data_IF_425972939396
#
_entry.id   IF_425972939396
#
_cell.length_a   1.000
_cell.length_b   1.000
_cell.length_c   1.000
_cell.angle_alpha   90.00
_cell.angle_beta   90.00
_cell.angle_gamma   90.00
#
_symmetry.space_group_name_H-M   'P 1'
#
loop_
_entity.id
_entity.type
_entity.pdbx_description
1 polymer ?
2 non-polymer ?
3 water ?
#
# COMPACT_ATOMS: atom_id res chain seq x y z
N UNK A 10 -4.49 -3.20 -15.01
CA UNK A 10 -3.27 -3.26 -14.14
C UNK A 10 -3.64 -3.34 -12.67
N UNK A 11 -4.91 -3.54 -12.33
CA UNK A 11 -5.31 -3.89 -10.98
C UNK A 11 -6.66 -4.59 -10.97
N UNK A 12 -6.77 -5.64 -10.16
CA UNK A 12 -8.02 -6.34 -9.99
C UNK A 12 -8.13 -6.75 -8.54
N UNK A 13 -9.35 -7.15 -8.15
CA UNK A 13 -9.62 -7.60 -6.81
C UNK A 13 -10.25 -8.98 -6.93
N UNK A 14 -9.75 -9.88 -6.10
CA UNK A 14 -10.23 -11.24 -6.06
C UNK A 14 -10.38 -11.60 -4.59
N UNK A 15 -11.64 -11.84 -4.18
CA UNK A 15 -11.99 -12.04 -2.79
C UNK A 15 -11.41 -10.91 -1.93
N UNK A 16 -10.50 -11.26 -1.01
CA UNK A 16 -10.06 -10.37 0.03
C UNK A 16 -8.65 -9.91 -0.30
N UNK A 17 -8.33 -9.94 -1.58
CA UNK A 17 -6.98 -9.69 -2.06
C UNK A 17 -7.08 -8.72 -3.24
N UNK A 18 -6.23 -7.70 -3.18
CA UNK A 18 -6.05 -6.75 -4.27
C UNK A 18 -4.69 -7.04 -4.90
N UNK A 19 -4.68 -7.05 -6.23
CA UNK A 19 -3.48 -7.30 -7.01
C UNK A 19 -3.28 -6.15 -8.00
N UNK A 20 -2.09 -5.53 -7.94
CA UNK A 20 -1.77 -4.36 -8.75
C UNK A 20 -0.49 -4.63 -9.55
N UNK A 21 -0.43 -4.08 -10.77
CA UNK A 21 0.74 -4.16 -11.60
C UNK A 21 1.21 -2.73 -11.78
N UNK A 22 2.48 -2.47 -11.44
CA UNK A 22 2.98 -1.11 -11.26
C UNK A 22 4.33 -0.96 -11.94
N UNK A 23 4.47 0.10 -12.74
CA UNK A 23 5.76 0.55 -13.23
C UNK A 23 6.43 1.45 -12.19
N UNK A 24 7.56 1.01 -11.65
CA UNK A 24 8.40 1.86 -10.82
C UNK A 24 9.57 1.10 -10.23
N UNK A 25 10.16 1.68 -9.19
CA UNK A 25 11.26 1.07 -8.48
C UNK A 25 10.74 0.32 -7.26
N UNK A 26 11.13 -0.95 -7.15
CA UNK A 26 10.75 -1.76 -6.00
C UNK A 26 11.34 -1.16 -4.74
N UNK A 27 12.60 -0.67 -4.83
CA UNK A 27 13.33 -0.21 -3.67
C UNK A 27 12.75 1.10 -3.15
N UNK A 28 11.98 1.82 -3.98
CA UNK A 28 11.25 3.00 -3.53
C UNK A 28 9.79 2.69 -3.17
N UNK A 29 9.50 1.42 -2.89
CA UNK A 29 8.13 1.04 -2.54
C UNK A 29 7.85 1.32 -1.07
N UNK A 30 6.55 1.52 -0.80
CA UNK A 30 6.02 1.59 0.55
C UNK A 30 5.08 0.41 0.71
N UNK A 31 5.54 -0.63 1.40
CA UNK A 31 4.68 -1.74 1.76
C UNK A 31 5.13 -2.33 3.09
N UNK A 32 4.24 -3.13 3.69
CA UNK A 32 4.64 -3.87 4.87
C UNK A 32 5.93 -4.63 4.55
N UNK A 33 5.96 -5.28 3.37
CA UNK A 33 7.05 -6.13 2.95
C UNK A 33 7.43 -5.81 1.51
N UNK A 34 8.75 -5.67 1.31
CA UNK A 34 9.32 -5.56 -0.01
C UNK A 34 10.14 -6.83 -0.24
N UNK A 35 10.12 -7.33 -1.48
CA UNK A 35 10.65 -8.64 -1.78
C UNK A 35 11.90 -8.46 -2.62
N UNK A 36 13.02 -9.00 -2.10
CA UNK A 36 14.31 -9.02 -2.77
C UNK A 36 14.45 -10.33 -3.55
N UNK A 37 15.37 -10.33 -4.51
CA UNK A 37 15.78 -11.50 -5.26
C UNK A 37 17.32 -11.57 -5.27
N UNK A 38 17.91 -12.67 -4.78
CA UNK A 38 19.34 -12.71 -4.56
C UNK A 38 19.94 -14.06 -4.94
N UNK A 39 21.21 -14.03 -5.35
CA UNK A 39 22.09 -15.16 -5.21
C UNK A 39 22.37 -15.29 -3.72
N UNK A 40 22.12 -16.47 -3.10
CA UNK A 40 22.35 -16.66 -1.66
C UNK A 40 23.76 -16.37 -1.17
N UNK A 41 24.78 -16.57 -2.04
CA UNK A 41 26.16 -16.37 -1.63
C UNK A 41 26.63 -14.98 -2.00
N UNK A 42 25.76 -14.15 -2.62
CA UNK A 42 26.20 -12.81 -2.98
C UNK A 42 25.03 -11.92 -3.39
N UNK A 43 24.66 -10.97 -2.52
CA UNK A 43 23.46 -10.18 -2.72
C UNK A 43 23.77 -8.81 -3.31
N UNK A 44 24.98 -8.61 -3.86
CA UNK A 44 25.34 -7.32 -4.45
C UNK A 44 25.21 -7.32 -5.97
N UNK A 45 24.48 -8.29 -6.54
CA UNK A 45 24.43 -8.47 -7.97
C UNK A 45 22.98 -8.69 -8.37
N UNK A 46 22.58 -8.13 -9.52
CA UNK A 46 21.21 -8.14 -10.00
C UNK A 46 20.61 -6.74 -9.92
N UNK A 47 19.74 -6.33 -10.88
CA UNK A 47 19.05 -5.03 -10.78
C UNK A 47 18.31 -4.85 -9.45
N UNK A 48 17.50 -5.84 -9.08
CA UNK A 48 16.68 -5.76 -7.87
C UNK A 48 17.59 -5.73 -6.65
N UNK A 49 18.44 -6.76 -6.50
CA UNK A 49 19.38 -6.87 -5.39
C UNK A 49 20.21 -5.60 -5.17
N UNK A 50 20.81 -5.08 -6.24
CA UNK A 50 21.58 -3.84 -6.21
C UNK A 50 20.73 -2.68 -5.70
N UNK A 51 19.52 -2.52 -6.26
CA UNK A 51 18.71 -1.37 -5.95
C UNK A 51 18.26 -1.39 -4.49
N UNK A 52 17.83 -2.56 -4.03
CA UNK A 52 17.40 -2.80 -2.66
C UNK A 52 18.55 -2.64 -1.65
N UNK A 53 19.77 -3.04 -2.03
CA UNK A 53 20.91 -2.89 -1.15
C UNK A 53 21.32 -1.43 -1.04
N UNK A 54 21.43 -0.73 -2.17
CA UNK A 54 21.73 0.69 -2.20
C UNK A 54 20.73 1.45 -1.31
N UNK A 55 19.43 1.20 -1.53
CA UNK A 55 18.41 1.96 -0.85
C UNK A 55 18.40 1.65 0.65
N UNK A 56 18.43 0.35 1.01
CA UNK A 56 18.29 -0.05 2.40
C UNK A 56 19.56 0.22 3.19
N UNK A 57 20.69 0.23 2.47
CA UNK A 57 21.97 0.46 3.10
C UNK A 57 22.59 -0.84 3.58
N UNK A 58 23.81 -0.69 4.09
CA UNK A 58 24.76 -1.78 4.19
C UNK A 58 24.48 -2.63 5.43
N UNK A 59 23.67 -2.12 6.37
CA UNK A 59 23.36 -2.85 7.60
C UNK A 59 22.37 -3.96 7.28
N UNK A 60 21.63 -3.81 6.18
CA UNK A 60 20.73 -4.85 5.72
C UNK A 60 21.55 -6.07 5.30
N UNK A 61 22.80 -5.82 4.86
CA UNK A 61 23.71 -6.85 4.43
C UNK A 61 24.28 -7.59 5.65
N UNK A 62 24.61 -6.84 6.70
CA UNK A 62 25.15 -7.42 7.94
C UNK A 62 24.14 -8.42 8.48
N UNK A 63 22.88 -7.99 8.52
CA UNK A 63 21.81 -8.80 9.07
C UNK A 63 21.64 -10.04 8.21
N UNK A 64 21.74 -9.85 6.87
CA UNK A 64 21.57 -10.94 5.93
C UNK A 64 22.57 -12.05 6.25
N UNK A 65 23.84 -11.64 6.45
CA UNK A 65 24.94 -12.56 6.67
C UNK A 65 24.82 -13.20 8.05
N UNK A 66 24.39 -12.42 9.03
CA UNK A 66 24.13 -12.97 10.35
C UNK A 66 23.08 -14.08 10.28
N UNK A 67 21.95 -13.79 9.63
CA UNK A 67 20.81 -14.70 9.57
C UNK A 67 21.14 -15.90 8.69
N UNK A 68 21.97 -15.70 7.66
CA UNK A 68 22.35 -16.79 6.78
C UNK A 68 23.28 -17.76 7.51
N UNK A 69 24.39 -17.20 8.03
CA UNK A 69 25.42 -17.96 8.72
C UNK A 69 24.80 -18.75 9.86
N UNK A 70 23.94 -18.10 10.66
CA UNK A 70 23.27 -18.76 11.77
C UNK A 70 22.33 -19.84 11.25
N UNK A 71 21.49 -19.51 10.25
CA UNK A 71 20.49 -20.44 9.72
C UNK A 71 19.30 -20.59 10.69
N UNK A 76 15.31 -23.67 2.74
CA UNK A 76 15.02 -22.25 3.00
C UNK A 76 15.15 -21.46 1.69
N UNK A 77 14.00 -21.03 1.18
CA UNK A 77 13.93 -20.30 -0.08
C UNK A 77 13.82 -18.80 0.16
N UNK A 78 13.28 -18.41 1.32
CA UNK A 78 13.10 -17.03 1.75
C UNK A 78 13.80 -16.82 3.08
N UNK A 79 14.67 -15.80 3.14
CA UNK A 79 15.25 -15.31 4.38
C UNK A 79 14.71 -13.90 4.62
N UNK A 80 14.38 -13.60 5.90
CA UNK A 80 13.71 -12.36 6.29
C UNK A 80 14.69 -11.47 7.04
N UNK A 81 14.77 -10.20 6.63
CA UNK A 81 15.44 -9.17 7.41
C UNK A 81 14.45 -8.05 7.71
N UNK A 82 14.92 -7.05 8.47
CA UNK A 82 14.18 -5.82 8.62
C UNK A 82 14.47 -5.02 7.36
N UNK A 83 13.86 -3.83 7.27
CA UNK A 83 13.84 -3.05 6.04
C UNK A 83 14.83 -1.89 6.10
N UNK A 84 15.35 -1.60 7.29
CA UNK A 84 16.36 -0.56 7.41
C UNK A 84 15.82 0.69 6.75
N UNK A 85 16.46 1.16 5.66
CA UNK A 85 16.14 2.45 5.08
C UNK A 85 15.07 2.33 3.98
N UNK A 86 14.55 1.13 3.72
CA UNK A 86 13.36 0.99 2.91
C UNK A 86 12.16 1.45 3.73
N UNK A 87 11.12 1.87 3.02
CA UNK A 87 9.82 2.09 3.64
C UNK A 87 9.12 0.75 3.67
N UNK A 88 9.64 -0.15 4.51
CA UNK A 88 8.97 -1.38 4.82
C UNK A 88 9.35 -1.83 6.23
N UNK A 89 8.59 -2.78 6.77
CA UNK A 89 8.90 -3.39 8.05
C UNK A 89 9.90 -4.53 7.81
N UNK A 90 9.63 -5.40 6.82
CA UNK A 90 10.45 -6.57 6.54
C UNK A 90 10.84 -6.58 5.07
N UNK A 91 11.96 -7.26 4.79
CA UNK A 91 12.33 -7.64 3.44
C UNK A 91 12.31 -9.16 3.42
N UNK A 92 11.65 -9.72 2.40
CA UNK A 92 11.72 -11.14 2.11
C UNK A 92 12.71 -11.31 0.96
N UNK A 93 13.91 -11.82 1.29
CA UNK A 93 14.93 -12.12 0.30
C UNK A 93 14.67 -13.52 -0.24
N UNK A 94 14.29 -13.59 -1.52
CA UNK A 94 14.13 -14.85 -2.22
C UNK A 94 15.50 -15.38 -2.63
N UNK A 95 15.85 -16.56 -2.11
CA UNK A 95 17.14 -17.21 -2.32
C UNK A 95 17.06 -18.20 -3.47
N UNK A 96 17.76 -17.90 -4.58
CA UNK A 96 17.75 -18.69 -5.80
C UNK A 96 18.87 -19.75 -5.77
N UNK A 97 18.69 -20.80 -4.95
CA UNK A 97 19.68 -21.88 -4.86
C UNK A 97 19.72 -22.63 -6.19
N UNK A 98 20.92 -22.79 -6.76
CA UNK A 98 21.09 -23.27 -8.13
C UNK A 98 20.77 -24.77 -8.29
N UNK A 99 20.66 -25.51 -7.16
CA UNK A 99 20.46 -26.97 -7.21
C UNK A 99 19.02 -27.35 -7.60
N UNK A 100 18.11 -26.38 -7.69
CA UNK A 100 16.72 -26.67 -7.97
C UNK A 100 16.25 -25.90 -9.20
N UNK A 101 15.34 -26.48 -10.02
CA UNK A 101 14.83 -25.82 -11.22
C UNK A 101 14.20 -24.48 -10.86
N UNK A 102 14.42 -23.47 -11.71
CA UNK A 102 14.08 -22.08 -11.42
C UNK A 102 12.56 -21.88 -11.42
N UNK A 103 11.74 -22.58 -12.25
CA UNK A 103 10.29 -22.52 -12.12
C UNK A 103 9.79 -23.10 -10.80
N UNK A 104 10.53 -24.05 -10.23
CA UNK A 104 10.14 -24.63 -8.96
C UNK A 104 10.42 -23.67 -7.82
N UNK A 105 11.54 -22.93 -7.90
CA UNK A 105 11.96 -22.09 -6.80
C UNK A 105 10.93 -20.97 -6.71
N UNK A 106 10.57 -20.42 -7.88
CA UNK A 106 9.58 -19.36 -8.00
C UNK A 106 8.25 -19.76 -7.37
N UNK A 107 7.70 -20.89 -7.82
CA UNK A 107 6.45 -21.42 -7.33
C UNK A 107 6.51 -21.44 -5.80
N UNK A 108 7.52 -22.13 -5.26
CA UNK A 108 7.55 -22.45 -3.85
C UNK A 108 7.91 -21.21 -3.05
N UNK A 109 8.75 -20.33 -3.61
CA UNK A 109 9.16 -19.11 -2.93
C UNK A 109 7.99 -18.13 -2.82
N UNK A 110 7.18 -18.01 -3.89
CA UNK A 110 5.91 -17.29 -3.82
C UNK A 110 4.97 -17.82 -2.72
N UNK A 111 4.76 -19.14 -2.68
CA UNK A 111 3.94 -19.77 -1.66
C UNK A 111 4.43 -19.37 -0.26
N UNK A 112 5.74 -19.49 -0.06
CA UNK A 112 6.41 -19.23 1.21
C UNK A 112 6.37 -17.74 1.58
N UNK A 113 6.36 -16.86 0.58
CA UNK A 113 6.25 -15.43 0.81
C UNK A 113 4.83 -15.06 1.29
N UNK A 114 3.81 -15.66 0.68
CA UNK A 114 2.42 -15.36 1.02
C UNK A 114 2.02 -16.02 2.34
N UNK A 115 2.58 -17.20 2.62
CA UNK A 115 2.38 -17.81 3.92
C UNK A 115 2.98 -16.91 5.01
N UNK A 116 4.19 -16.38 4.78
CA UNK A 116 4.83 -15.55 5.80
C UNK A 116 4.01 -14.29 6.06
N UNK A 117 3.34 -13.79 5.03
CA UNK A 117 2.39 -12.71 5.17
C UNK A 117 1.38 -12.99 6.28
N UNK A 118 0.76 -14.17 6.28
CA UNK A 118 -0.20 -14.50 7.32
C UNK A 118 0.53 -14.68 8.65
N UNK A 119 1.66 -15.39 8.63
CA UNK A 119 2.46 -15.61 9.84
C UNK A 119 2.73 -14.28 10.55
N UNK A 120 3.00 -13.22 9.79
CA UNK A 120 3.47 -11.99 10.39
C UNK A 120 2.40 -10.90 10.39
N UNK A 121 1.15 -11.27 10.05
CA UNK A 121 0.09 -10.30 9.89
C UNK A 121 0.57 -9.14 9.02
N UNK A 122 0.72 -9.42 7.72
CA UNK A 122 1.11 -8.46 6.70
C UNK A 122 -0.11 -8.11 5.86
N UNK A 123 -0.23 -6.82 5.58
CA UNK A 123 -1.41 -6.30 4.92
C UNK A 123 -1.04 -5.87 3.50
N UNK A 124 0.26 -5.71 3.21
CA UNK A 124 0.63 -5.40 1.85
C UNK A 124 2.07 -5.85 1.60
N UNK A 125 2.29 -6.37 0.40
CA UNK A 125 3.59 -6.92 0.04
C UNK A 125 3.87 -6.57 -1.42
N UNK A 126 5.09 -6.08 -1.70
CA UNK A 126 5.45 -5.71 -3.06
C UNK A 126 6.55 -6.63 -3.59
N UNK A 127 6.25 -7.24 -4.73
CA UNK A 127 7.21 -8.20 -5.31
C UNK A 127 7.74 -7.62 -6.58
N UNK A 128 8.99 -7.95 -6.94
CA UNK A 128 9.46 -7.58 -8.25
C UNK A 128 8.94 -8.77 -9.01
N UNK A 129 9.21 -8.84 -10.30
CA UNK A 129 8.80 -10.06 -11.01
C UNK A 129 9.89 -11.09 -10.88
N UNK A 130 9.81 -11.84 -9.80
CA UNK A 130 10.86 -12.84 -9.56
C UNK A 130 10.98 -13.77 -10.76
N UNK A 131 12.21 -14.02 -11.23
CA UNK A 131 12.42 -15.01 -12.30
C UNK A 131 12.18 -14.49 -13.69
N UNK A 132 12.18 -13.17 -13.89
CA UNK A 132 12.04 -12.68 -15.27
C UNK A 132 13.41 -12.24 -15.72
N UNK A 133 14.37 -12.19 -14.81
CA UNK A 133 15.64 -11.62 -15.20
C UNK A 133 16.75 -12.67 -15.27
N UNK A 134 17.58 -12.67 -14.23
CA UNK A 134 18.71 -13.56 -14.07
C UNK A 134 18.38 -14.95 -14.57
N UNK A 135 17.29 -15.53 -14.06
CA UNK A 135 17.02 -16.95 -14.19
C UNK A 135 16.44 -17.28 -15.57
N UNK A 136 16.44 -16.32 -16.51
CA UNK A 136 16.23 -16.65 -17.91
C UNK A 136 14.76 -16.90 -18.23
N UNK A 137 13.93 -17.31 -17.25
CA UNK A 137 12.61 -17.87 -17.51
C UNK A 137 11.86 -16.92 -18.46
N UNK A 138 11.07 -17.51 -19.36
CA UNK A 138 10.29 -16.71 -20.29
C UNK A 138 9.37 -15.79 -19.47
N UNK A 139 9.33 -14.51 -19.84
CA UNK A 139 8.55 -13.53 -19.08
C UNK A 139 7.11 -14.01 -18.90
N UNK A 140 6.54 -14.68 -19.91
CA UNK A 140 5.16 -15.14 -19.83
C UNK A 140 5.01 -16.20 -18.74
N UNK A 141 5.98 -17.12 -18.65
CA UNK A 141 5.89 -18.20 -17.67
C UNK A 141 5.97 -17.65 -16.24
N UNK A 142 6.90 -16.72 -16.00
CA UNK A 142 7.07 -16.16 -14.67
C UNK A 142 5.77 -15.50 -14.24
N UNK A 143 5.13 -14.77 -15.15
CA UNK A 143 3.85 -14.16 -14.85
C UNK A 143 2.80 -15.24 -14.62
N UNK A 144 2.78 -16.26 -15.49
CA UNK A 144 1.81 -17.33 -15.34
C UNK A 144 1.90 -17.89 -13.91
N UNK A 145 3.13 -18.16 -13.44
CA UNK A 145 3.35 -18.81 -12.15
C UNK A 145 2.98 -17.88 -11.00
N UNK A 146 3.49 -16.65 -11.05
CA UNK A 146 3.21 -15.64 -10.03
C UNK A 146 1.70 -15.48 -9.83
N UNK A 147 0.94 -15.35 -10.91
CA UNK A 147 -0.51 -15.25 -10.81
C UNK A 147 -1.13 -16.57 -10.33
N UNK A 148 -0.50 -17.71 -10.59
CA UNK A 148 -1.05 -18.96 -10.08
C UNK A 148 -1.09 -18.88 -8.56
N UNK A 149 0.02 -18.44 -7.97
CA UNK A 149 0.18 -18.45 -6.53
C UNK A 149 -0.71 -17.41 -5.86
N UNK A 150 -0.81 -16.21 -6.46
CA UNK A 150 -1.56 -15.13 -5.84
C UNK A 150 -3.03 -15.52 -5.83
N UNK A 151 -3.51 -16.10 -6.92
CA UNK A 151 -4.90 -16.50 -6.99
C UNK A 151 -5.15 -17.66 -6.02
N UNK A 152 -4.22 -18.61 -5.93
CA UNK A 152 -4.42 -19.76 -5.07
C UNK A 152 -4.51 -19.29 -3.62
N UNK A 153 -3.68 -18.33 -3.27
CA UNK A 153 -3.67 -17.80 -1.92
C UNK A 153 -5.01 -17.13 -1.60
N UNK A 154 -5.56 -16.44 -2.59
CA UNK A 154 -6.79 -15.69 -2.43
C UNK A 154 -7.95 -16.63 -2.14
N UNK A 155 -7.95 -17.79 -2.81
CA UNK A 155 -8.96 -18.82 -2.62
C UNK A 155 -8.78 -19.47 -1.25
N UNK A 156 -7.52 -19.77 -0.90
CA UNK A 156 -7.22 -20.58 0.26
C UNK A 156 -7.22 -19.75 1.55
N UNK A 157 -7.00 -18.43 1.45
CA UNK A 157 -6.81 -17.61 2.63
C UNK A 157 -7.71 -16.38 2.56
N UNK A 158 -9.01 -16.66 2.45
CA UNK A 158 -10.00 -15.66 2.14
C UNK A 158 -10.20 -14.71 3.33
N UNK A 159 -9.75 -15.12 4.53
CA UNK A 159 -9.89 -14.28 5.72
C UNK A 159 -8.69 -13.34 5.92
N UNK A 160 -7.71 -13.34 5.01
CA UNK A 160 -6.53 -12.50 5.25
C UNK A 160 -6.45 -11.43 4.18
N UNK A 161 -6.76 -10.18 4.56
CA UNK A 161 -6.73 -9.09 3.61
C UNK A 161 -5.28 -8.84 3.20
N UNK A 162 -5.04 -8.73 1.90
CA UNK A 162 -3.69 -8.50 1.39
C UNK A 162 -3.75 -7.59 0.19
N UNK A 163 -2.79 -6.66 0.08
CA UNK A 163 -2.50 -6.03 -1.20
C UNK A 163 -1.17 -6.56 -1.72
N UNK A 164 -1.16 -7.06 -2.96
CA UNK A 164 0.02 -7.61 -3.60
C UNK A 164 0.36 -6.78 -4.83
N UNK A 165 1.57 -6.19 -4.86
CA UNK A 165 2.01 -5.41 -6.00
C UNK A 165 3.10 -6.16 -6.75
N UNK A 166 3.10 -6.02 -8.08
CA UNK A 166 4.22 -6.42 -8.93
C UNK A 166 4.81 -5.15 -9.52
N UNK A 167 6.09 -4.90 -9.24
CA UNK A 167 6.71 -3.62 -9.56
C UNK A 167 7.79 -3.85 -10.64
N UNK A 168 7.47 -3.41 -11.85
CA UNK A 168 8.40 -3.58 -13.00
C UNK A 168 9.15 -2.27 -13.19
N UNK A 169 10.45 -2.36 -13.46
CA UNK A 169 11.25 -1.13 -13.70
C UNK A 169 10.70 -0.47 -14.94
N UNK A 170 10.58 0.87 -14.96
CA UNK A 170 9.97 1.56 -16.08
C UNK A 170 10.54 1.30 -17.48
N UNK A 171 11.75 0.75 -17.58
CA UNK A 171 12.39 0.54 -18.89
C UNK A 171 11.84 -0.66 -19.60
N UNK A 172 11.54 -1.71 -18.86
CA UNK A 172 11.08 -2.98 -19.48
C UNK A 172 9.59 -2.93 -19.76
N UNK A 173 9.22 -2.37 -20.90
CA UNK A 173 7.79 -2.34 -21.27
C UNK A 173 7.33 -3.77 -21.56
N UNK A 174 8.24 -4.64 -21.98
CA UNK A 174 7.84 -6.02 -22.37
C UNK A 174 7.47 -6.87 -21.15
N UNK A 175 8.24 -6.77 -20.08
CA UNK A 175 7.85 -7.50 -18.84
C UNK A 175 6.52 -6.92 -18.36
N UNK A 176 6.43 -5.59 -18.30
CA UNK A 176 5.15 -4.95 -17.91
C UNK A 176 4.07 -5.49 -18.82
N UNK A 177 4.39 -5.67 -20.10
CA UNK A 177 3.40 -6.11 -21.06
C UNK A 177 2.97 -7.54 -20.79
N UNK A 178 3.93 -8.43 -20.51
CA UNK A 178 3.61 -9.80 -20.16
C UNK A 178 2.66 -9.82 -18.96
N UNK A 179 2.97 -8.99 -17.96
CA UNK A 179 2.23 -9.00 -16.70
C UNK A 179 0.82 -8.43 -16.87
N UNK A 180 0.69 -7.27 -17.54
CA UNK A 180 -0.60 -6.75 -17.94
C UNK A 180 -1.41 -7.81 -18.67
N UNK A 181 -0.83 -8.33 -19.75
CA UNK A 181 -1.48 -9.34 -20.56
C UNK A 181 -1.93 -10.54 -19.70
N UNK A 182 -1.14 -10.93 -18.70
CA UNK A 182 -1.48 -12.11 -17.92
C UNK A 182 -2.70 -11.81 -17.04
N UNK A 183 -2.69 -10.64 -16.39
CA UNK A 183 -3.81 -10.26 -15.55
C UNK A 183 -5.09 -10.24 -16.37
N UNK A 184 -5.03 -9.62 -17.56
CA UNK A 184 -6.16 -9.51 -18.48
C UNK A 184 -6.82 -10.88 -18.70
N UNK A 185 -6.02 -11.91 -18.99
CA UNK A 185 -6.54 -13.24 -19.22
C UNK A 185 -7.25 -13.77 -17.98
N UNK A 186 -6.64 -13.56 -16.81
CA UNK A 186 -7.12 -14.12 -15.57
C UNK A 186 -8.47 -13.51 -15.20
N UNK A 187 -8.66 -12.24 -15.53
CA UNK A 187 -9.92 -11.56 -15.32
C UNK A 187 -11.05 -12.24 -16.11
N UNK A 188 -10.78 -12.59 -17.37
CA UNK A 188 -11.74 -13.33 -18.17
C UNK A 188 -12.13 -14.60 -17.43
N UNK A 189 -11.14 -15.41 -17.03
CA UNK A 189 -11.34 -16.46 -16.05
C UNK A 189 -11.60 -15.82 -14.67
N UNK B 9 -17.22 -5.72 -0.60
CA UNK B 9 -17.50 -4.86 0.59
C UNK B 9 -16.22 -4.40 1.29
N UNK B 10 -15.04 -4.70 0.72
CA UNK B 10 -13.78 -4.34 1.37
C UNK B 10 -12.82 -3.69 0.38
N UNK B 11 -13.02 -3.86 -0.93
CA UNK B 11 -12.12 -3.30 -1.92
C UNK B 11 -12.74 -3.33 -3.30
N UNK B 12 -12.57 -2.25 -4.06
CA UNK B 12 -12.99 -2.21 -5.44
C UNK B 12 -11.94 -1.48 -6.26
N UNK B 13 -12.04 -1.63 -7.58
CA UNK B 13 -11.11 -1.00 -8.50
C UNK B 13 -11.96 -0.30 -9.53
N UNK B 14 -11.60 0.95 -9.79
CA UNK B 14 -12.31 1.78 -10.74
C UNK B 14 -11.25 2.55 -11.51
N UNK B 15 -11.21 2.32 -12.83
CA UNK B 15 -10.16 2.84 -13.68
C UNK B 15 -8.78 2.53 -13.09
N UNK B 16 -8.04 3.58 -12.74
CA UNK B 16 -6.63 3.44 -12.42
C UNK B 16 -6.47 3.63 -10.93
N UNK B 17 -7.56 3.37 -10.20
CA UNK B 17 -7.61 3.62 -8.77
C UNK B 17 -8.17 2.39 -8.06
N UNK B 18 -7.46 2.00 -6.99
CA UNK B 18 -7.89 0.97 -6.07
C UNK B 18 -8.31 1.64 -4.77
N UNK B 19 -9.47 1.20 -4.27
CA UNK B 19 -10.03 1.70 -3.03
C UNK B 19 -10.28 0.53 -2.08
N UNK B 20 -9.73 0.64 -0.86
CA UNK B 20 -9.78 -0.42 0.13
C UNK B 20 -10.39 0.11 1.43
N UNK B 21 -11.14 -0.77 2.11
CA UNK B 21 -11.64 -0.49 3.45
C UNK B 21 -10.89 -1.43 4.38
N UNK B 22 -10.28 -0.88 5.44
CA UNK B 22 -9.40 -1.65 6.31
C UNK B 22 -9.75 -1.37 7.77
N UNK B 23 -9.91 -2.45 8.57
CA UNK B 23 -9.97 -2.32 10.01
C UNK B 23 -8.57 -2.37 10.58
N UNK B 24 -8.13 -1.28 11.20
CA UNK B 24 -6.83 -1.24 11.84
C UNK B 24 -6.48 0.16 12.33
N UNK B 25 -5.21 0.32 12.69
CA UNK B 25 -4.68 1.58 13.17
C UNK B 25 -4.09 2.37 12.01
N UNK B 26 -4.54 3.61 11.88
CA UNK B 26 -4.02 4.49 10.84
C UNK B 26 -2.53 4.74 11.09
N UNK B 27 -2.15 4.93 12.36
CA UNK B 27 -0.80 5.31 12.70
C UNK B 27 0.18 4.15 12.48
N UNK B 28 -0.33 2.92 12.39
CA UNK B 28 0.50 1.77 12.02
C UNK B 28 0.39 1.46 10.52
N UNK B 29 -0.05 2.42 9.71
CA UNK B 29 -0.15 2.19 8.28
C UNK B 29 1.21 2.33 7.59
N UNK B 30 1.32 1.62 6.46
CA UNK B 30 2.40 1.79 5.52
C UNK B 30 1.81 2.35 4.23
N UNK B 31 2.02 3.63 3.97
CA UNK B 31 1.65 4.20 2.68
C UNK B 31 2.59 5.35 2.34
N UNK B 32 2.55 5.79 1.08
CA UNK B 32 3.23 7.01 0.71
C UNK B 32 2.82 8.11 1.66
N UNK B 33 1.50 8.23 1.90
CA UNK B 33 0.91 9.30 2.70
C UNK B 33 -0.09 8.72 3.70
N UNK B 34 0.04 9.17 4.95
CA UNK B 34 -0.96 8.92 5.97
C UNK B 34 -1.61 10.26 6.32
N UNK B 35 -2.93 10.21 6.57
CA UNK B 35 -3.72 11.42 6.70
C UNK B 35 -4.12 11.58 8.17
N UNK B 36 -3.72 12.72 8.74
CA UNK B 36 -4.10 13.13 10.09
C UNK B 36 -5.38 13.97 10.05
N UNK B 37 -6.05 14.06 11.20
CA UNK B 37 -7.19 14.93 11.41
C UNK B 37 -6.96 15.72 12.69
N UNK B 38 -6.97 17.08 12.60
CA UNK B 38 -6.55 17.88 13.74
C UNK B 38 -7.44 19.11 13.90
N UNK B 39 -7.60 19.55 15.16
CA UNK B 39 -7.85 20.94 15.45
C UNK B 39 -6.58 21.71 15.11
N UNK B 40 -6.64 22.75 14.24
CA UNK B 40 -5.44 23.50 13.84
C UNK B 40 -4.67 24.16 14.98
N UNK B 41 -5.37 24.49 16.07
CA UNK B 41 -4.81 25.16 17.22
C UNK B 41 -4.28 24.13 18.23
N UNK B 42 -4.54 22.82 18.01
CA UNK B 42 -4.11 21.83 18.98
C UNK B 42 -4.19 20.40 18.44
N UNK B 43 -3.03 19.80 18.13
CA UNK B 43 -3.01 18.52 17.43
C UNK B 43 -2.79 17.36 18.40
N UNK B 44 -2.94 17.59 19.72
CA UNK B 44 -2.73 16.54 20.70
C UNK B 44 -4.04 15.88 21.16
N UNK B 45 -5.13 16.07 20.41
CA UNK B 45 -6.46 15.72 20.88
C UNK B 45 -7.19 15.01 19.75
N UNK B 46 -7.99 13.99 20.09
CA UNK B 46 -8.67 13.15 19.11
C UNK B 46 -8.02 11.77 19.00
N UNK B 47 -8.80 10.68 18.75
CA UNK B 47 -8.21 9.35 18.56
C UNK B 47 -7.08 9.31 17.52
N UNK B 48 -7.38 9.81 16.31
CA UNK B 48 -6.43 9.79 15.21
C UNK B 48 -5.23 10.67 15.55
N UNK B 49 -5.46 11.96 15.85
CA UNK B 49 -4.41 12.91 16.20
C UNK B 49 -3.46 12.40 17.29
N UNK B 50 -4.02 11.88 18.39
CA UNK B 50 -3.26 11.27 19.48
C UNK B 50 -2.39 10.11 18.98
N UNK B 51 -3.01 9.20 18.23
CA UNK B 51 -2.31 7.99 17.80
C UNK B 51 -1.16 8.31 16.86
N UNK B 52 -1.42 9.21 15.90
CA UNK B 52 -0.44 9.67 14.92
C UNK B 52 0.70 10.46 15.59
N UNK B 53 0.40 11.24 16.63
CA UNK B 53 1.42 11.99 17.34
C UNK B 53 2.30 11.06 18.16
N UNK B 54 1.69 10.15 18.91
CA UNK B 54 2.42 9.15 19.68
C UNK B 54 3.35 8.36 18.78
N UNK B 55 2.81 7.86 17.66
CA UNK B 55 3.57 7.00 16.78
C UNK B 55 4.72 7.76 16.12
N UNK B 56 4.43 8.94 15.56
CA UNK B 56 5.41 9.67 14.78
C UNK B 56 6.45 10.32 15.69
N UNK B 57 6.05 10.62 16.92
CA UNK B 57 6.91 11.28 17.89
C UNK B 57 6.81 12.80 17.78
N UNK B 58 7.52 13.45 18.72
CA UNK B 58 7.27 14.84 19.09
C UNK B 58 7.86 15.80 18.06
N UNK B 59 8.76 15.32 17.19
CA UNK B 59 9.42 16.17 16.21
C UNK B 59 8.44 16.48 15.09
N UNK B 60 7.44 15.61 14.91
CA UNK B 60 6.38 15.85 13.95
C UNK B 60 5.59 17.08 14.36
N UNK B 61 5.55 17.33 15.68
CA UNK B 61 4.82 18.46 16.22
C UNK B 61 5.60 19.75 16.01
N UNK B 62 6.93 19.68 16.19
CA UNK B 62 7.80 20.82 15.98
C UNK B 62 7.62 21.34 14.56
N UNK B 63 7.65 20.39 13.61
CA UNK B 63 7.57 20.72 12.21
C UNK B 63 6.19 21.32 11.93
N UNK B 64 5.15 20.74 12.58
CA UNK B 64 3.78 21.20 12.37
C UNK B 64 3.69 22.69 12.72
N UNK B 65 4.26 23.05 13.87
CA UNK B 65 4.17 24.39 14.41
C UNK B 65 5.05 25.33 13.59
N UNK B 66 6.20 24.84 13.14
CA UNK B 66 7.04 25.62 12.24
C UNK B 66 6.28 25.96 10.96
N UNK B 67 5.65 24.96 10.32
CA UNK B 67 4.95 25.13 9.06
C UNK B 67 3.67 25.93 9.24
N UNK B 68 3.03 25.84 10.42
CA UNK B 68 1.83 26.61 10.69
C UNK B 68 2.19 28.08 10.84
N UNK B 69 3.14 28.39 11.74
CA UNK B 69 3.59 29.75 12.00
C UNK B 69 4.07 30.41 10.71
N UNK B 70 4.88 29.70 9.93
CA UNK B 70 5.29 30.14 8.59
C UNK B 70 4.06 30.42 7.71
N UNK B 71 3.04 29.57 7.81
CA UNK B 71 1.76 29.74 7.10
C UNK B 71 1.87 29.08 5.74
N UNK B 72 1.57 27.77 5.74
CA UNK B 72 1.60 26.97 4.52
C UNK B 72 0.18 26.83 3.97
N UNK B 76 -5.74 27.28 3.65
CA UNK B 76 -5.03 26.02 3.99
C UNK B 76 -5.96 25.11 4.79
N UNK B 77 -6.44 24.05 4.13
CA UNK B 77 -7.20 23.01 4.78
C UNK B 77 -6.32 21.81 5.12
N UNK B 78 -5.23 21.63 4.33
CA UNK B 78 -4.29 20.54 4.49
C UNK B 78 -2.88 21.12 4.64
N UNK B 79 -2.20 20.74 5.73
CA UNK B 79 -0.81 21.07 5.96
C UNK B 79 0.00 19.77 5.90
N UNK B 80 1.17 19.83 5.25
CA UNK B 80 2.00 18.66 4.99
C UNK B 80 3.23 18.70 5.90
N UNK B 81 3.51 17.58 6.57
CA UNK B 81 4.80 17.36 7.21
C UNK B 81 5.41 16.08 6.64
N UNK B 82 6.62 15.77 7.10
CA UNK B 82 7.23 14.47 6.89
C UNK B 82 6.57 13.53 7.89
N UNK B 83 6.95 12.24 7.81
CA UNK B 83 6.27 11.18 8.54
C UNK B 83 7.05 10.77 9.78
N UNK B 84 8.31 11.20 9.90
CA UNK B 84 9.09 10.88 11.07
C UNK B 84 9.02 9.37 11.30
N UNK B 85 8.42 8.92 12.42
CA UNK B 85 8.45 7.51 12.80
C UNK B 85 7.26 6.73 12.26
N UNK B 86 6.36 7.37 11.49
CA UNK B 86 5.38 6.63 10.72
C UNK B 86 6.09 5.96 9.54
N UNK B 87 5.54 4.86 9.06
CA UNK B 87 5.97 4.29 7.80
C UNK B 87 5.25 5.02 6.68
N UNK B 88 5.59 6.30 6.50
CA UNK B 88 5.14 7.05 5.35
C UNK B 88 6.20 8.09 5.01
N UNK B 89 6.10 8.66 3.81
CA UNK B 89 6.95 9.77 3.39
C UNK B 89 6.36 11.07 3.93
N UNK B 90 5.05 11.30 3.74
CA UNK B 90 4.40 12.54 4.16
C UNK B 90 3.19 12.23 5.04
N UNK B 91 2.83 13.23 5.87
CA UNK B 91 1.56 13.25 6.55
C UNK B 91 0.79 14.46 6.03
N UNK B 92 -0.47 14.23 5.63
CA UNK B 92 -1.41 15.29 5.29
C UNK B 92 -2.30 15.51 6.51
N UNK B 93 -2.05 16.61 7.22
CA UNK B 93 -2.86 17.00 8.36
C UNK B 93 -4.05 17.81 7.86
N UNK B 94 -5.25 17.23 7.98
CA UNK B 94 -6.48 17.92 7.66
C UNK B 94 -6.86 18.85 8.80
N UNK B 95 -6.93 20.16 8.50
CA UNK B 95 -7.19 21.23 9.45
C UNK B 95 -8.69 21.56 9.43
N UNK B 96 -9.35 21.26 10.57
CA UNK B 96 -10.79 21.43 10.75
C UNK B 96 -11.10 22.83 11.31
N UNK B 97 -10.98 23.85 10.45
CA UNK B 97 -11.26 25.22 10.86
C UNK B 97 -12.75 25.34 11.18
N UNK B 98 -13.06 25.89 12.35
CA UNK B 98 -14.41 25.95 12.88
C UNK B 98 -15.33 26.89 12.09
N UNK B 99 -14.77 27.78 11.27
CA UNK B 99 -15.54 28.85 10.62
C UNK B 99 -16.36 28.33 9.44
N UNK B 100 -16.16 27.07 9.04
CA UNK B 100 -16.79 26.52 7.83
C UNK B 100 -17.58 25.26 8.17
N UNK B 101 -18.70 25.00 7.45
CA UNK B 101 -19.51 23.80 7.70
C UNK B 101 -18.66 22.54 7.49
N UNK B 102 -18.88 21.53 8.35
CA UNK B 102 -18.01 20.36 8.43
C UNK B 102 -18.14 19.49 7.19
N UNK B 103 -19.32 19.34 6.53
CA UNK B 103 -19.40 18.64 5.24
C UNK B 103 -18.62 19.36 4.14
N UNK B 104 -18.51 20.68 4.23
CA UNK B 104 -17.77 21.43 3.24
C UNK B 104 -16.27 21.24 3.40
N UNK B 105 -15.80 21.18 4.66
CA UNK B 105 -14.38 21.09 4.93
C UNK B 105 -13.90 19.75 4.39
N UNK B 106 -14.67 18.69 4.70
CA UNK B 106 -14.43 17.34 4.26
C UNK B 106 -14.32 17.26 2.73
N UNK B 107 -15.36 17.74 2.04
CA UNK B 107 -15.40 17.75 0.59
C UNK B 107 -14.09 18.37 0.07
N UNK B 108 -13.80 19.60 0.49
CA UNK B 108 -12.71 20.37 -0.08
C UNK B 108 -11.36 19.81 0.35
N UNK B 109 -11.27 19.31 1.58
CA UNK B 109 -10.04 18.75 2.11
C UNK B 109 -9.68 17.44 1.40
N UNK B 110 -10.69 16.59 1.12
CA UNK B 110 -10.50 15.41 0.28
C UNK B 110 -9.98 15.76 -1.11
N UNK B 111 -10.62 16.73 -1.77
CA UNK B 111 -10.17 17.20 -3.08
C UNK B 111 -8.69 17.58 -3.02
N UNK B 112 -8.34 18.39 -2.02
CA UNK B 112 -7.02 18.95 -1.82
C UNK B 112 -5.99 17.86 -1.50
N UNK B 113 -6.42 16.79 -0.81
CA UNK B 113 -5.54 15.68 -0.48
C UNK B 113 -5.21 14.86 -1.74
N UNK B 114 -6.19 14.64 -2.60
CA UNK B 114 -6.00 13.84 -3.80
C UNK B 114 -5.28 14.65 -4.89
N UNK B 115 -5.50 15.96 -4.93
CA UNK B 115 -4.74 16.79 -5.83
C UNK B 115 -3.27 16.80 -5.42
N UNK B 116 -2.98 16.85 -4.11
CA UNK B 116 -1.61 16.84 -3.64
C UNK B 116 -0.92 15.53 -4.02
N UNK B 117 -1.71 14.45 -4.07
CA UNK B 117 -1.21 13.16 -4.51
C UNK B 117 -0.57 13.30 -5.90
N UNK B 118 -1.31 13.85 -6.87
CA UNK B 118 -0.76 13.99 -8.25
C UNK B 118 0.45 14.91 -8.20
N UNK B 119 0.39 15.96 -7.38
CA UNK B 119 1.49 16.95 -7.31
C UNK B 119 2.77 16.29 -6.80
N UNK B 120 2.68 15.11 -6.19
CA UNK B 120 3.88 14.50 -5.58
C UNK B 120 4.08 13.05 -6.09
N UNK B 121 3.44 12.65 -7.19
CA UNK B 121 3.53 11.25 -7.69
C UNK B 121 3.37 10.37 -6.45
N UNK B 122 2.29 10.60 -5.69
CA UNK B 122 1.98 9.73 -4.53
C UNK B 122 1.20 8.54 -5.10
N UNK B 123 1.57 7.32 -4.73
CA UNK B 123 0.95 6.14 -5.34
C UNK B 123 0.00 5.48 -4.37
N UNK B 124 0.10 5.84 -3.09
CA UNK B 124 -0.82 5.26 -2.13
C UNK B 124 -0.97 6.21 -0.95
N UNK B 125 -2.22 6.35 -0.50
CA UNK B 125 -2.56 7.29 0.55
C UNK B 125 -3.58 6.63 1.46
N UNK B 126 -3.37 6.71 2.78
CA UNK B 126 -4.30 6.10 3.73
C UNK B 126 -5.00 7.19 4.57
N UNK B 127 -6.33 7.17 4.55
CA UNK B 127 -7.16 8.12 5.28
C UNK B 127 -7.82 7.40 6.46
N UNK B 128 -8.09 8.08 7.60
CA UNK B 128 -8.99 7.54 8.62
C UNK B 128 -10.41 7.88 8.18
N UNK B 129 -11.41 7.45 8.95
CA UNK B 129 -12.78 7.78 8.58
C UNK B 129 -13.02 9.27 8.86
N UNK B 130 -12.52 10.11 7.95
CA UNK B 130 -12.54 11.55 8.15
C UNK B 130 -13.97 12.01 8.35
N UNK B 131 -14.19 12.95 9.26
CA UNK B 131 -15.55 13.52 9.43
C UNK B 131 -16.40 12.72 10.38
N UNK B 132 -16.25 11.39 10.40
CA UNK B 132 -17.13 10.59 11.26
C UNK B 132 -17.07 11.18 12.63
N UNK B 133 -15.87 11.50 13.10
CA UNK B 133 -15.69 12.17 14.40
C UNK B 133 -16.71 11.78 15.44
N UNK B 134 -17.17 12.76 16.22
CA UNK B 134 -18.18 12.49 17.28
C UNK B 134 -19.26 13.56 17.15
N UNK B 135 -20.43 13.21 16.63
CA UNK B 135 -21.53 14.19 16.41
C UNK B 135 -21.08 15.25 15.40
N UNK B 136 -19.98 14.98 14.69
CA UNK B 136 -19.53 15.92 13.64
C UNK B 136 -20.43 15.71 12.43
N UNK B 137 -20.31 14.56 11.77
CA UNK B 137 -21.12 14.30 10.55
C UNK B 137 -21.73 12.90 10.63
N UNK B 138 -23.00 12.76 10.26
CA UNK B 138 -23.64 11.45 10.20
C UNK B 138 -22.71 10.47 9.47
N UNK B 139 -22.51 9.29 10.05
CA UNK B 139 -21.59 8.28 9.54
C UNK B 139 -21.80 8.05 8.05
N UNK B 140 -23.08 7.99 7.64
CA UNK B 140 -23.40 7.65 6.27
C UNK B 140 -23.00 8.79 5.35
N UNK B 141 -23.22 10.04 5.79
CA UNK B 141 -22.88 11.19 4.97
C UNK B 141 -21.37 11.29 4.74
N UNK B 142 -20.57 11.07 5.80
CA UNK B 142 -19.12 11.16 5.67
C UNK B 142 -18.65 10.15 4.64
N UNK B 143 -19.20 8.94 4.70
CA UNK B 143 -18.84 7.92 3.74
C UNK B 143 -19.32 8.36 2.35
N UNK B 144 -20.55 8.85 2.27
CA UNK B 144 -21.09 9.29 0.99
C UNK B 144 -20.11 10.27 0.35
N UNK B 145 -19.65 11.25 1.12
CA UNK B 145 -18.82 12.34 0.60
C UNK B 145 -17.44 11.83 0.22
N UNK B 146 -16.81 11.07 1.13
CA UNK B 146 -15.50 10.48 0.89
C UNK B 146 -15.48 9.73 -0.44
N UNK B 147 -16.47 8.86 -0.66
CA UNK B 147 -16.56 8.11 -1.90
C UNK B 147 -16.89 9.03 -3.08
N UNK B 148 -17.58 10.16 -2.87
CA UNK B 148 -17.89 10.99 -4.02
C UNK B 148 -16.56 11.55 -4.53
N UNK B 149 -15.68 11.98 -3.63
CA UNK B 149 -14.42 12.59 -4.02
C UNK B 149 -13.46 11.58 -4.67
N UNK B 150 -13.37 10.38 -4.10
CA UNK B 150 -12.43 9.39 -4.59
C UNK B 150 -12.86 8.99 -5.99
N UNK B 151 -14.16 8.80 -6.21
CA UNK B 151 -14.65 8.40 -7.52
C UNK B 151 -14.47 9.54 -8.51
N UNK B 152 -14.70 10.79 -8.09
CA UNK B 152 -14.58 11.91 -9.00
C UNK B 152 -13.13 12.01 -9.47
N UNK B 153 -12.19 11.80 -8.54
CA UNK B 153 -10.79 11.87 -8.87
C UNK B 153 -10.44 10.78 -9.89
N UNK B 154 -11.03 9.60 -9.71
CA UNK B 154 -10.72 8.45 -10.55
C UNK B 154 -11.14 8.72 -11.99
N UNK B 155 -12.28 9.40 -12.16
CA UNK B 155 -12.77 9.78 -13.47
C UNK B 155 -11.88 10.88 -14.06
N UNK B 156 -11.55 11.88 -13.24
CA UNK B 156 -10.87 13.08 -13.71
C UNK B 156 -9.37 12.86 -13.89
N UNK B 157 -8.78 11.89 -13.19
CA UNK B 157 -7.32 11.74 -13.18
C UNK B 157 -6.96 10.29 -13.49
N UNK B 158 -7.41 9.85 -14.66
CA UNK B 158 -7.36 8.45 -15.03
C UNK B 158 -5.91 8.02 -15.29
N UNK B 159 -5.00 8.99 -15.52
CA UNK B 159 -3.61 8.64 -15.79
C UNK B 159 -2.77 8.57 -14.51
N UNK B 160 -3.37 8.72 -13.32
CA UNK B 160 -2.57 8.67 -12.11
C UNK B 160 -2.98 7.46 -11.28
N UNK B 161 -2.12 6.43 -11.27
CA UNK B 161 -2.44 5.18 -10.52
C UNK B 161 -2.37 5.48 -9.03
N UNK B 162 -3.39 5.07 -8.28
CA UNK B 162 -3.42 5.43 -6.85
C UNK B 162 -4.15 4.40 -6.01
N UNK B 163 -3.56 4.01 -4.88
CA UNK B 163 -4.28 3.20 -3.92
C UNK B 163 -4.74 4.09 -2.76
N UNK B 164 -6.05 4.05 -2.47
CA UNK B 164 -6.65 4.84 -1.40
C UNK B 164 -7.25 3.91 -0.36
N UNK B 165 -6.77 4.00 0.89
CA UNK B 165 -7.31 3.19 1.97
C UNK B 165 -8.09 4.06 2.94
N UNK B 166 -9.17 3.48 3.50
CA UNK B 166 -9.89 4.03 4.63
C UNK B 166 -9.68 3.08 5.80
N UNK B 167 -8.98 3.57 6.82
CA UNK B 167 -8.60 2.66 7.93
C UNK B 167 -9.51 2.96 9.13
N UNK B 168 -10.44 2.03 9.40
CA UNK B 168 -11.38 2.20 10.54
C UNK B 168 -10.76 1.50 11.75
N UNK B 169 -10.87 2.11 12.92
CA UNK B 169 -10.31 1.51 14.15
C UNK B 169 -11.09 0.25 14.43
N UNK B 170 -10.43 -0.85 14.82
CA UNK B 170 -11.13 -2.11 15.00
C UNK B 170 -12.41 -2.08 15.82
N UNK B 171 -12.47 -1.22 16.84
CA UNK B 171 -13.64 -1.16 17.73
C UNK B 171 -14.82 -0.54 17.04
N UNK B 172 -14.57 0.39 16.13
CA UNK B 172 -15.70 1.13 15.50
C UNK B 172 -16.40 0.28 14.45
N UNK B 173 -17.18 -0.70 14.87
CA UNK B 173 -17.86 -1.62 13.93
C UNK B 173 -18.93 -0.87 13.13
N UNK B 174 -19.55 0.15 13.72
CA UNK B 174 -20.67 0.83 13.03
C UNK B 174 -20.10 1.69 11.90
N UNK B 175 -18.98 2.37 12.16
CA UNK B 175 -18.37 3.15 11.10
C UNK B 175 -17.90 2.22 9.99
N UNK B 176 -17.28 1.10 10.36
CA UNK B 176 -16.87 0.09 9.39
C UNK B 176 -18.06 -0.33 8.53
N UNK B 177 -19.23 -0.50 9.17
CA UNK B 177 -20.45 -0.94 8.49
C UNK B 177 -20.96 0.11 7.50
N UNK B 178 -20.99 1.37 7.93
CA UNK B 178 -21.37 2.45 7.03
C UNK B 178 -20.52 2.46 5.77
N UNK B 179 -19.20 2.28 5.95
CA UNK B 179 -18.25 2.38 4.86
C UNK B 179 -18.38 1.19 3.90
N UNK B 180 -18.42 -0.03 4.44
CA UNK B 180 -18.70 -1.21 3.65
C UNK B 180 -19.98 -1.01 2.85
N UNK B 181 -21.07 -0.71 3.57
CA UNK B 181 -22.36 -0.50 2.94
C UNK B 181 -22.27 0.51 1.80
N UNK B 182 -21.50 1.59 1.99
CA UNK B 182 -21.44 2.65 0.98
C UNK B 182 -20.73 2.12 -0.27
N UNK B 183 -19.59 1.46 -0.09
CA UNK B 183 -18.86 0.90 -1.20
C UNK B 183 -19.77 -0.03 -2.01
N UNK B 184 -20.46 -0.93 -1.30
CA UNK B 184 -21.35 -1.92 -1.92
C UNK B 184 -22.32 -1.25 -2.89
N UNK B 185 -22.95 -0.15 -2.46
CA UNK B 185 -23.90 0.55 -3.30
C UNK B 185 -23.22 1.09 -4.55
N UNK B 186 -22.03 1.68 -4.36
CA UNK B 186 -21.32 2.34 -5.43
C UNK B 186 -20.91 1.34 -6.51
N UNK B 187 -20.59 0.13 -6.07
CA UNK B 187 -20.16 -0.93 -7.01
C UNK B 187 -21.36 -1.34 -7.86
N UNK B 188 -22.53 -1.48 -7.23
CA UNK B 188 -23.74 -1.83 -8.00
C UNK B 188 -23.81 -0.87 -9.18
N UNK B 189 -23.37 0.36 -8.96
CA UNK B 189 -23.52 1.37 -10.02
C UNK B 189 -22.23 1.55 -10.84
N UNK B 190 -21.37 0.55 -10.88
CA UNK B 190 -20.07 0.75 -11.57
C UNK B 190 -19.59 -0.55 -12.22
N UNK B 191 -18.64 -0.45 -13.15
CA UNK B 191 -18.07 -1.66 -13.79
C UNK B 191 -17.36 -2.49 -12.70
N UNK B 192 -16.27 -1.97 -12.13
CA UNK B 192 -15.55 -2.65 -11.01
C UNK B 192 -14.79 -3.90 -11.49
N UNK B 193 -13.48 -3.93 -11.26
CA UNK B 193 -12.67 -5.12 -11.65
C UNK B 193 -12.58 -6.04 -10.43
N UNK B 194 -13.73 -6.54 -9.96
CA UNK B 194 -13.76 -7.40 -8.74
C UNK B 194 -14.12 -8.82 -9.16
N UNK B 195 -13.49 -9.82 -8.52
CA UNK B 195 -13.70 -11.23 -8.95
C UNK B 195 -13.85 -12.14 -7.74
N UNK B 196 -13.99 -13.45 -8.00
CA UNK B 196 -14.23 -14.44 -6.96
C UNK B 196 -13.80 -15.82 -7.43
N UNK B 197 -13.26 -16.65 -6.51
CA UNK B 197 -12.70 -17.97 -6.84
C UNK B 197 -12.99 -18.97 -5.70
X LIG C 1 16.91 10.42 -4.61
X LIG C 1 15.58 9.99 -4.80
X LIG C 1 15.16 10.04 -6.24
X LIG C 1 13.73 10.14 -6.32
X LIG C 1 13.03 8.95 -5.99
X LIG C 1 12.41 9.07 -4.62
X LIG C 1 11.17 8.36 -4.59
X LIG C 1 10.04 9.17 -4.89
X LIG C 1 9.60 9.97 -3.68
X LIG C 1 8.20 10.23 -3.75
X LIG C 1 7.41 9.55 -2.77
X LIG C 1 7.20 8.09 -3.13
X LIG C 1 7.18 7.28 -1.94
X LIG C 1 8.17 6.25 -1.86
X LIG C 1 9.44 6.78 -1.22
X LIG C 1 10.50 5.81 -1.20
X LIG C 1 11.75 6.31 -0.72
X LIG C 1 12.36 7.32 -1.67
X LIG C 1 13.27 8.21 -1.04
X LIG D 1 3.36 -1.59 19.37
X LIG D 1 3.57 -2.95 19.14
X LIG D 1 2.34 -3.62 18.65
X LIG D 1 2.00 -3.06 17.38
X LIG D 1 2.35 -3.88 16.27
X LIG D 1 2.58 -3.03 15.03
X LIG D 1 2.28 -3.76 13.84
X LIG D 1 3.21 -4.81 13.55
X LIG D 1 2.59 -5.84 12.62
X LIG D 1 3.40 -6.01 11.44
X LIG D 1 2.93 -5.27 10.32
X LIG D 1 2.99 -3.84 10.66
X LIG D 1 2.93 -3.04 9.48
X LIG D 1 3.81 -1.90 9.54
X LIG D 1 3.18 -0.75 10.29
X LIG D 1 4.07 -0.14 11.21
X LIG D 1 4.21 -0.88 12.41
X LIG D 1 4.52 0.02 13.55
X LIG D 1 5.23 -0.68 14.56
X LIG E 1 14.98 4.12 11.07
X LIG E 1 14.11 4.49 10.02
X LIG E 1 13.09 5.53 10.43
X LIG E 1 12.66 5.33 11.78
X LIG E 1 12.01 4.08 12.02
X LIG E 1 10.53 4.21 11.91
X LIG E 1 10.19 4.68 10.60
X LIG E 1 9.70 3.67 9.74
X LIG E 1 10.70 3.40 8.68
X LIG E 1 10.72 4.49 7.77
X LIG E 1 11.40 4.18 6.57
X LIG E 1 12.87 4.25 6.81
X LIG E 1 13.49 5.01 5.78
X LIG E 1 13.96 6.28 6.23
X LIG E 1 15.28 6.10 6.89
X LIG E 1 15.20 6.47 8.26
X LIG E 1 16.12 7.47 8.64
X LIG E 1 17.50 6.89 8.81
X LIG E 1 18.51 7.71 8.24
#
# INVERSE_FOLDING_TARGET
GAMATTPSFNAMVVNNLTLQIVQGHIEWQTADVIVNSVNPHDITVGPVAKSILQQAGVEMKSEFLATKAKQFQRSQLVLVTKGFNLFCKYIYHVLWHSEFPKPQILKHAMKECLEKCIEQNITSISFPALGTGNMEIKKETAAEILFDEVLTFAKDHVKHQLTVKFVIFPTDLEIYKAFSSEMAKRSKMLSLNNYSV
GAMATTPSFNAMVVNNLTLQIVQGHIEWQTADVIVNSVNPHDITVGPVAKSILQQAGVEMKSEFLATKAKQFQRSQLVLVTKGFNLFCKYIYHVLWHSEFPKPQILKHAMKECLEKCIEQNITSISFPALGTGNMEIKKETAAEILFDEVLTFAKDHVKHQLTVKFVIFPTDLEIYKAFSSEMAKRSKMLSLNNYSV
P6G O1 C2 C3 O4 C5 C6 O7 C8 C9 O10 C11 C12 O13 C14 C15 O16 C17 C18 O19
P6G O1 C2 C3 O4 C5 C6 O7 C8 C9 O10 C11 C12 O13 C14 C15 O16 C17 C18 O19
P6G O1 C2 C3 O4 C5 C6 O7 C8 C9 O10 C11 C12 O13 C14 C15 O16 C17 C18 O19
#
